data_IF_720370650049
#
_entry.id   IF_720370650049
#
_cell.length_a   1.000
_cell.length_b   1.000
_cell.length_c   1.000
_cell.angle_alpha   90.00
_cell.angle_beta   90.00
_cell.angle_gamma   90.00
#
_symmetry.space_group_name_H-M   'P 1'
#
loop_
_entity.id
_entity.type
_entity.pdbx_description
1 polymer ?
#
# COMPACT_ATOMS: atom_id res chain seq x y z
N UNK A 1 -12.35 -39.91 89.80
CA UNK A 1 -11.31 -40.46 88.64
C UNK A 1 -11.76 -40.37 87.53
N UNK A 2 -12.47 -39.08 87.29
CA UNK A 2 -10.97 -38.89 86.07
C UNK A 2 -10.78 -39.93 85.04
N UNK A 3 -11.24 -39.74 83.74
CA UNK A 3 -10.84 -39.29 82.53
C UNK A 3 -11.74 -39.54 82.01
N UNK A 4 -12.59 -38.07 81.32
CA UNK A 4 -13.03 -38.39 79.80
C UNK A 4 -13.23 -36.79 79.33
N UNK A 5 -12.21 -36.04 79.44
CA UNK A 5 -12.19 -34.60 79.76
C UNK A 5 -10.94 -34.19 78.56
N UNK A 6 -9.91 -35.55 77.91
CA UNK A 6 -8.87 -34.80 77.32
C UNK A 6 -8.96 -34.72 75.60
N UNK A 7 -10.03 -35.60 75.27
CA UNK A 7 -10.23 -36.09 73.76
C UNK A 7 -11.09 -35.29 72.97
N UNK A 8 -11.67 -34.13 73.25
CA UNK A 8 -12.88 -33.03 72.61
C UNK A 8 -12.29 -31.64 72.32
N UNK A 9 -11.01 -31.44 72.58
CA UNK A 9 -10.37 -29.85 72.79
C UNK A 9 -9.55 -30.32 71.62
N UNK A 10 -8.68 -31.03 70.72
CA UNK A 10 -7.95 -30.48 69.74
C UNK A 10 -8.90 -31.15 68.46
N UNK A 11 -10.14 -30.78 68.26
CA UNK A 11 -10.95 -30.71 66.68
C UNK A 11 -11.22 -29.20 66.46
N UNK A 12 -10.09 -28.07 66.78
CA UNK A 12 -10.63 -26.76 65.89
C UNK A 12 -9.21 -26.71 66.15
N UNK A 13 -7.90 -26.33 64.78
CA UNK A 13 -8.36 -25.68 63.88
C UNK A 13 -6.99 -25.85 63.40
N UNK A 14 -7.38 -26.43 61.56
CA UNK A 14 -6.47 -26.27 60.72
C UNK A 14 -7.39 -26.06 59.38
N UNK A 15 -8.07 -25.25 59.12
CA UNK A 15 -9.15 -24.55 57.95
C UNK A 15 -8.00 -24.88 56.77
N UNK A 16 -8.39 -26.08 55.58
CA UNK A 16 -7.89 -26.03 54.69
C UNK A 16 -7.32 -24.56 53.70
N UNK A 17 -6.16 -24.39 53.78
CA UNK A 17 -5.91 -23.56 52.36
C UNK A 17 -5.46 -24.62 51.57
N UNK A 18 -6.24 -25.25 51.13
CA UNK A 18 -6.55 -25.73 49.55
C UNK A 18 -6.30 -24.70 48.95
N UNK A 19 -4.78 -24.10 48.59
CA UNK A 19 -4.37 -22.79 47.43
C UNK A 19 -4.94 -23.25 46.49
N UNK A 20 -6.03 -22.78 45.91
CA UNK A 20 -6.51 -23.18 44.49
C UNK A 20 -5.41 -23.13 43.56
N UNK A 21 -4.63 -24.08 43.27
CA UNK A 21 -4.03 -24.80 42.23
C UNK A 21 -4.90 -24.13 40.85
N UNK A 22 -5.28 -23.27 40.54
CA UNK A 22 -6.45 -23.04 39.93
C UNK A 22 -5.33 -21.32 39.13
N UNK A 23 -5.06 -21.03 38.55
CA UNK A 23 -4.71 -19.81 37.89
C UNK A 23 -3.74 -20.01 36.79
N UNK A 24 -2.33 -21.16 37.10
CA UNK A 24 -0.96 -20.57 36.25
C UNK A 24 -0.99 -20.78 34.63
N UNK A 25 -2.51 -21.73 34.39
CA UNK A 25 -3.09 -21.89 32.24
C UNK A 25 -3.70 -20.66 32.04
N UNK A 26 -4.83 -19.97 32.97
CA UNK A 26 -5.56 -19.00 32.45
C UNK A 26 -5.18 -17.54 32.26
N UNK A 27 -4.11 -17.35 33.82
CA UNK A 27 -3.32 -16.42 33.61
C UNK A 27 -2.45 -16.22 32.52
N UNK A 28 -1.98 -17.18 31.79
CA UNK A 28 -1.16 -17.23 30.97
C UNK A 28 -2.03 -17.07 29.82
N UNK A 29 -2.84 -17.65 29.39
CA UNK A 29 -3.88 -17.34 28.27
C UNK A 29 -4.08 -15.65 27.84
N UNK A 30 -4.59 -15.37 29.29
CA UNK A 30 -5.04 -13.83 29.63
C UNK A 30 -3.81 -13.01 29.11
N UNK A 31 -2.70 -13.40 29.32
CA UNK A 31 -1.39 -12.20 29.00
C UNK A 31 -1.26 -12.49 27.17
N UNK A 32 -1.39 -13.67 26.93
CA UNK A 32 -1.52 -13.57 25.45
C UNK A 32 -2.77 -13.16 24.44
N UNK A 33 -3.98 -13.17 24.81
CA UNK A 33 -4.57 -11.84 24.48
C UNK A 33 -4.32 -10.72 24.71
N UNK A 34 -3.47 -10.05 25.95
CA UNK A 34 -3.28 -8.42 25.72
C UNK A 34 -2.09 -8.31 24.91
N UNK A 35 -1.14 -9.18 24.72
CA UNK A 35 0.35 -9.22 23.85
C UNK A 35 -0.31 -9.03 22.18
N UNK A 36 -1.48 -10.15 21.90
CA UNK A 36 -1.86 -10.09 20.68
C UNK A 36 -2.82 -8.50 20.06
N UNK A 37 -3.54 -8.41 21.45
CA UNK A 37 -4.45 -6.83 21.06
C UNK A 37 -3.83 -5.61 21.14
N UNK A 38 -2.75 -5.80 21.51
CA UNK A 38 -1.21 -4.32 21.08
C UNK A 38 -0.66 -4.82 19.87
N UNK A 39 -0.13 -6.33 19.49
CA UNK A 39 0.86 -6.74 18.38
C UNK A 39 -0.61 -6.18 17.22
N UNK A 40 -1.33 -6.62 17.36
CA UNK A 40 -2.01 -6.69 15.62
C UNK A 40 -2.50 -5.51 14.90
N UNK A 41 -2.88 -4.52 16.24
CA UNK A 41 -3.05 -3.07 15.06
C UNK A 41 -1.81 -2.66 14.50
N UNK A 42 -0.67 -2.90 14.85
CA UNK A 42 0.57 -2.61 14.60
C UNK A 42 0.88 -3.74 13.03
N UNK A 43 0.51 -4.72 13.12
CA UNK A 43 0.84 -5.79 12.40
C UNK A 43 0.06 -5.19 11.13
N UNK A 44 -1.61 -4.84 11.48
CA UNK A 44 -2.40 -4.52 10.33
C UNK A 44 -1.99 -3.25 9.48
N UNK A 45 -1.55 -1.98 10.65
CA UNK A 45 -1.01 -0.88 9.89
C UNK A 45 0.11 -0.96 8.99
N UNK A 46 1.27 -1.79 9.33
CA UNK A 46 2.40 -2.12 8.52
C UNK A 46 2.05 -2.93 6.89
N UNK A 47 0.82 -3.77 7.33
CA UNK A 47 0.54 -4.78 6.29
C UNK A 47 0.01 -3.57 5.23
N UNK A 48 -1.27 -2.72 6.01
CA UNK A 48 -1.73 -1.80 4.65
C UNK A 48 -1.17 -0.96 4.37
N UNK A 49 0.26 -0.18 5.09
CA UNK A 49 0.92 0.26 4.63
C UNK A 49 1.68 -0.30 3.53
N UNK A 50 2.22 -1.49 3.64
CA UNK A 50 3.03 -2.62 2.40
C UNK A 50 1.80 -2.95 1.34
N UNK A 51 0.93 -2.85 1.28
CA UNK A 51 0.37 -2.79 0.32
C UNK A 51 -0.27 -1.57 -0.62
N UNK A 52 -0.16 -0.30 -0.17
CA UNK A 52 -0.23 0.32 -0.50
C UNK A 52 1.22 1.55 -1.25
N UNK A 53 2.24 0.98 -0.70
CA UNK A 53 3.62 1.11 -1.34
C UNK A 53 3.63 -0.13 -2.30
N UNK A 54 3.53 -1.09 -2.23
CA UNK A 54 3.82 -1.74 -3.34
C UNK A 54 3.00 -1.24 -5.15
N UNK A 55 1.51 -1.04 -4.37
CA UNK A 55 0.76 -0.35 -5.30
C UNK A 55 1.15 0.98 -6.39
N UNK A 56 2.33 1.77 -5.22
CA UNK A 56 2.74 2.83 -5.68
C UNK A 56 4.03 2.70 -6.76
N UNK A 57 4.81 1.49 -6.01
CA UNK A 57 5.89 0.84 -6.93
C UNK A 57 5.18 0.38 -8.18
N UNK A 58 4.57 -0.22 -8.34
CA UNK A 58 3.67 -0.65 -9.30
C UNK A 58 2.94 0.25 -10.51
N UNK A 59 2.41 1.52 -9.95
CA UNK A 59 1.91 2.43 -10.57
C UNK A 59 3.11 3.38 -10.93
N UNK A 60 3.98 3.89 -10.54
CA UNK A 60 4.89 4.35 -11.08
C UNK A 60 5.57 3.42 -12.30
N UNK A 61 5.82 2.38 -12.14
CA UNK A 61 6.24 1.29 -12.87
C UNK A 61 5.70 1.05 -14.47
N UNK A 62 4.08 1.21 -14.45
CA UNK A 62 2.77 1.29 -15.44
C UNK A 62 3.15 2.32 -16.13
N UNK A 63 3.04 3.64 -15.33
CA UNK A 63 3.15 4.64 -16.67
C UNK A 63 4.66 5.05 -16.81
N UNK A 64 5.74 4.68 -16.45
CA UNK A 64 6.90 4.36 -17.37
C UNK A 64 6.92 3.65 -18.56
N UNK A 65 6.12 2.30 -18.59
CA UNK A 65 5.70 1.52 -19.23
C UNK A 65 4.59 2.21 -20.68
N UNK A 66 4.12 2.93 -20.19
CA UNK A 66 2.88 3.91 -21.07
C UNK A 66 3.86 4.89 -21.72
N UNK A 67 4.54 5.47 -21.10
CA UNK A 67 5.48 6.74 -21.00
C UNK A 67 6.25 6.05 -22.61
N UNK A 68 6.61 4.65 -22.28
CA UNK A 68 7.57 4.55 -23.53
C UNK A 68 6.79 3.87 -24.66
N UNK A 69 6.13 2.86 -24.82
CA UNK A 69 4.77 2.78 -25.80
C UNK A 69 4.18 3.78 -26.43
N UNK A 70 3.99 4.89 -25.66
CA UNK A 70 3.49 6.72 -26.56
C UNK A 70 4.73 7.03 -27.04
N UNK A 71 6.21 7.03 -26.50
CA UNK A 71 7.01 7.32 -27.26
C UNK A 71 7.67 6.59 -28.54
N UNK A 72 7.19 5.19 -27.92
CA UNK A 72 7.33 4.12 -29.40
C UNK A 72 6.59 4.32 -30.32
N UNK A 73 5.58 4.62 -30.09
CA UNK A 73 4.03 5.31 -31.17
C UNK A 73 4.52 6.52 -32.32
N UNK A 74 5.32 7.43 -30.86
CA UNK A 74 5.59 8.73 -31.52
C UNK A 74 6.77 8.66 -32.66
N UNK A 75 7.77 7.53 -32.31
CA UNK A 75 8.94 7.52 -33.17
C UNK A 75 8.39 6.69 -34.99
N UNK A 76 7.10 6.41 -34.78
CA UNK A 76 6.64 5.91 -36.27
C UNK A 76 6.72 6.89 -37.29
N UNK A 77 6.97 6.51 -38.49
CA UNK A 77 7.06 7.31 -39.60
C UNK A 77 5.64 8.27 -39.94
N UNK A 78 4.73 7.11 -39.68
CA UNK A 78 3.20 8.08 -39.63
C UNK A 78 2.76 8.62 -38.70
N UNK A 79 2.94 8.88 -37.48
CA UNK A 79 2.78 9.14 -36.26
C UNK A 79 2.81 10.65 -35.89
N UNK A 80 0.81 10.36 -35.62
CA UNK A 80 0.06 11.82 -35.58
C UNK A 80 -0.33 11.73 -34.03
N UNK A 81 0.04 13.14 -33.43
CA UNK A 81 -0.57 13.01 -31.54
C UNK A 81 -1.58 12.57 -31.13
N UNK A 82 -2.49 12.60 -32.13
CA UNK A 82 -3.83 11.89 -32.06
C UNK A 82 -3.43 9.96 -31.51
N UNK A 83 -2.40 9.67 -32.78
CA UNK A 83 -2.07 8.31 -32.94
C UNK A 83 -1.33 7.54 -31.32
N UNK A 84 -0.54 8.53 -30.88
CA UNK A 84 0.07 8.71 -29.87
C UNK A 84 -0.46 8.90 -28.36
N UNK A 85 -1.55 9.35 -28.76
CA UNK A 85 -2.77 9.54 -27.64
C UNK A 85 -3.80 8.90 -27.18
N UNK A 86 -4.06 7.83 -28.22
CA UNK A 86 -5.06 6.52 -28.81
C UNK A 86 -3.67 5.18 -28.12
N UNK A 87 -2.61 5.41 -28.10
CA UNK A 87 -1.65 4.36 -27.39
C UNK A 87 -1.70 4.84 -26.26
N UNK A 88 -1.40 5.68 -25.32
CA UNK A 88 -1.06 6.03 -23.98
C UNK A 88 -2.35 6.09 -23.28
N UNK A 89 -4.21 6.18 -23.91
CA UNK A 89 -5.63 5.47 -23.81
C UNK A 89 -5.12 4.50 -23.31
N UNK A 90 -5.45 3.54 -24.56
CA UNK A 90 -5.08 2.24 -24.55
C UNK A 90 -4.06 1.79 -23.00
N UNK A 91 -3.10 2.20 -22.59
CA UNK A 91 -2.40 1.51 -21.54
C UNK A 91 -2.70 1.71 -20.45
N UNK A 92 -3.77 2.81 -20.22
CA UNK A 92 -3.65 3.74 -18.89
C UNK A 92 -5.11 3.44 -18.58
N UNK A 93 -6.34 3.22 -19.71
CA UNK A 93 -6.98 2.85 -19.49
C UNK A 93 -7.06 1.52 -18.80
N UNK A 94 -6.52 0.42 -19.54
CA UNK A 94 -6.68 -0.74 -18.90
C UNK A 94 -6.44 -1.28 -16.86
N UNK A 95 -5.70 0.10 -16.84
CA UNK A 95 -5.33 0.08 -15.37
C UNK A 95 -6.17 1.12 -14.43
N UNK A 96 -7.32 1.53 -15.37
CA UNK A 96 -8.38 2.33 -14.51
C UNK A 96 -7.85 4.04 -14.17
N UNK A 97 -6.67 4.17 -15.33
CA UNK A 97 -6.05 5.74 -15.24
C UNK A 97 -6.75 6.46 -16.45
N UNK A 98 -7.92 7.73 -15.97
CA UNK A 98 -8.47 8.39 -16.38
C UNK A 98 -8.05 9.53 -16.97
N UNK A 99 -7.65 10.12 -16.10
CA UNK A 99 -7.06 11.56 -15.91
C UNK A 99 -5.23 11.54 -16.41
N UNK A 100 -4.86 11.98 -17.24
CA UNK A 100 -3.72 12.28 -16.99
C UNK A 100 -3.35 13.16 -18.37
N UNK A 101 -1.89 13.92 -18.19
CA UNK A 101 -1.46 14.49 -19.13
C UNK A 101 -0.72 14.51 -19.91
N UNK A 102 -0.74 14.44 -21.24
CA UNK A 102 0.55 13.94 -21.90
C UNK A 102 0.78 15.27 -22.90
N UNK A 103 2.28 15.50 -23.15
CA UNK A 103 2.97 16.54 -23.07
C UNK A 103 3.80 16.03 -24.63
N UNK A 104 2.96 16.42 -25.57
CA UNK A 104 4.53 16.69 -26.91
C UNK A 104 4.78 17.45 -27.23
N UNK A 105 6.29 17.59 -28.17
CA UNK A 105 6.74 18.97 -28.63
C UNK A 105 5.68 19.36 -29.53
N UNK A 106 5.51 21.23 -29.65
CA UNK A 106 4.55 21.95 -30.04
C UNK A 106 4.71 21.74 -31.93
N UNK A 107 5.84 21.45 -32.03
CA UNK A 107 5.75 21.14 -33.52
C UNK A 107 6.24 19.54 -34.54
N UNK A 108 5.58 19.12 -33.50
CA UNK A 108 5.42 17.29 -33.50
C UNK A 108 5.23 16.35 -35.29
N UNK A 109 4.35 17.10 -35.64
CA UNK A 109 3.69 17.09 -37.20
C UNK A 109 4.63 17.53 -38.31
N UNK A 110 5.54 18.42 -37.80
CA UNK A 110 6.46 19.03 -38.83
C UNK A 110 7.96 18.48 -38.53
N UNK A 111 8.31 18.08 -37.44
CA UNK A 111 9.75 17.39 -37.13
C UNK A 111 10.13 16.44 -38.07
N UNK A 112 11.34 16.56 -38.70
CA UNK A 112 11.97 15.78 -39.56
C UNK A 112 11.88 14.16 -38.43
N UNK A 113 12.18 13.37 -39.69
CA UNK A 113 12.35 12.01 -39.45
C UNK A 113 14.02 12.10 -39.32
N UNK A 114 14.49 11.45 -38.07
CA UNK A 114 16.32 11.51 -37.34
C UNK A 114 15.88 12.17 -36.29
N UNK A 115 15.12 13.21 -36.22
CA UNK A 115 15.26 13.81 -34.63
C UNK A 115 14.70 13.17 -33.20
N UNK A 116 15.02 13.88 -32.24
CA UNK A 116 14.65 13.30 -30.89
C UNK A 116 13.54 14.13 -30.79
N UNK A 117 12.29 13.41 -30.10
CA UNK A 117 11.10 13.34 -29.80
C UNK A 117 11.02 13.30 -28.07
N UNK A 118 10.62 14.36 -27.34
CA UNK A 118 10.63 13.97 -26.15
C UNK A 118 9.09 14.00 -26.03
N UNK A 119 8.60 12.67 -25.03
CA UNK A 119 7.14 12.53 -24.52
C UNK A 119 7.13 12.36 -23.13
N UNK A 120 6.52 13.34 -22.51
CA UNK A 120 6.16 13.65 -21.56
C UNK A 120 4.93 12.99 -20.89
N UNK A 121 4.84 12.26 -20.08
CA UNK A 121 3.51 11.54 -19.31
C UNK A 121 3.70 11.98 -17.82
N UNK A 122 2.25 13.03 -17.48
CA UNK A 122 2.06 12.96 -15.96
C UNK A 122 1.12 12.66 -15.62
N UNK A 123 1.07 11.94 -14.70
CA UNK A 123 -0.52 11.43 -13.78
C UNK A 123 -0.44 11.98 -12.37
N UNK A 124 -2.28 12.43 -11.86
CA UNK A 124 -2.10 12.67 -10.56
C UNK A 124 -2.34 11.46 -9.74
N UNK A 125 -1.75 11.84 -8.47
CA UNK A 125 -1.53 10.64 -7.60
C UNK A 125 -2.83 10.02 -7.13
N UNK A 126 -4.07 11.12 -7.16
CA UNK A 126 -5.77 10.87 -7.03
C UNK A 126 -6.17 9.59 -7.81
N UNK A 127 -5.17 9.09 -8.92
CA UNK A 127 -5.44 7.74 -10.12
C UNK A 127 -5.47 6.30 -9.47
N UNK A 128 -4.05 6.95 -8.80
CA UNK A 128 -3.72 5.45 -7.57
C UNK A 128 -4.43 4.80 -7.18
N UNK A 129 -5.14 5.38 -6.43
CA UNK A 129 -6.07 4.89 -4.98
C UNK A 129 -7.28 5.08 -4.04
N UNK A 130 -7.92 4.48 -4.49
CA UNK A 130 -8.90 4.93 -3.45
C UNK A 130 -9.19 4.38 -2.44
N UNK A 131 -7.72 4.29 -1.54
CA UNK A 131 -8.29 3.48 -0.27
C UNK A 131 -7.66 5.05 0.58
N UNK A 132 -9.05 4.94 0.94
CA UNK A 132 -9.26 6.65 2.19
C UNK A 132 -8.19 6.51 3.49
N UNK A 133 -7.80 5.36 3.83
CA UNK A 133 -6.89 5.96 4.72
C UNK A 133 -5.42 6.35 4.42
N UNK A 134 -4.58 6.89 3.50
CA UNK A 134 -3.63 7.84 3.21
C UNK A 134 -4.00 8.79 2.61
N UNK A 135 -4.91 9.43 2.18
CA UNK A 135 -5.34 10.71 1.78
C UNK A 135 -5.15 11.65 2.95
N UNK A 136 -4.77 11.57 4.30
CA UNK A 136 -4.59 11.99 5.15
C UNK A 136 -3.05 12.66 5.32
N UNK A 137 -2.30 12.00 4.27
CA UNK A 137 -0.76 12.47 4.44
C UNK A 137 -0.61 13.19 2.63
N UNK A 138 -1.85 12.65 1.79
CA UNK A 138 -1.94 13.25 0.32
C UNK A 138 -1.55 14.61 0.17
N UNK A 139 -2.06 15.70 1.02
CA UNK A 139 -2.72 17.11 0.76
C UNK A 139 -1.03 18.07 1.32
N UNK A 140 0.06 17.14 1.31
CA UNK A 140 1.36 17.27 1.87
C UNK A 140 2.27 17.54 0.90
N UNK A 141 1.56 16.56 0.06
CA UNK A 141 3.23 15.87 -1.53
C UNK A 141 2.19 16.53 -2.84
N UNK A 142 2.80 17.17 -3.02
CA UNK A 142 2.36 18.06 -4.27
C UNK A 142 2.75 17.44 -5.52
N UNK A 143 2.38 15.88 -5.53
CA UNK A 143 2.90 15.01 -6.25
C UNK A 143 2.28 14.26 -6.84
N UNK A 144 1.97 14.73 -8.35
CA UNK A 144 1.79 13.86 -9.91
C UNK A 144 2.82 13.22 -10.21
N UNK A 145 2.86 11.75 -10.52
CA UNK A 145 3.70 11.06 -11.51
C UNK A 145 3.95 11.77 -12.61
N UNK A 146 5.15 12.55 -13.24
CA UNK A 146 5.53 12.77 -13.98
C UNK A 146 6.74 12.18 -14.71
N UNK A 147 6.88 11.61 -16.21
CA UNK A 147 7.60 10.88 -16.42
C UNK A 147 8.40 11.10 -17.88
N UNK A 148 8.91 11.48 -18.13
CA UNK A 148 9.85 11.92 -19.35
C UNK A 148 10.53 10.43 -19.94
N UNK A 149 10.18 10.90 -21.51
CA UNK A 149 11.42 10.18 -22.28
C UNK A 149 11.55 10.23 -23.51
N UNK A 150 12.61 10.32 -23.99
CA UNK A 150 13.34 11.07 -25.41
C UNK A 150 12.85 9.45 -26.37
N UNK A 151 13.02 9.68 -27.54
CA UNK A 151 13.03 8.47 -28.55
C UNK A 151 13.84 9.39 -29.88
N UNK A 152 14.07 8.53 -30.96
CA UNK A 152 14.43 9.17 -32.14
C UNK A 152 12.82 9.23 -33.19
N UNK A 153 12.43 9.58 -33.59
CA UNK A 153 12.13 9.49 -34.87
C UNK A 153 11.82 8.96 -36.30
N UNK A 154 11.57 7.95 -36.74
CA UNK A 154 11.98 6.83 -38.27
C UNK A 154 11.28 7.79 -39.62
#
# INVERSE_FOLDING_TARGET
MSTQSASKLLRATRRRTKRRRHSSRDDRRGAAIVEFAICLPVLVAVTLAFIDLTNLIYFRQTIKIACYDAARAAAEASADAQSVQDTADRLLSMRGVENYELTLPDDFDTIPRGSIVNVELAVPLSEMTSFSGMDLWEDSLDNGVTIETSIIKE
#
